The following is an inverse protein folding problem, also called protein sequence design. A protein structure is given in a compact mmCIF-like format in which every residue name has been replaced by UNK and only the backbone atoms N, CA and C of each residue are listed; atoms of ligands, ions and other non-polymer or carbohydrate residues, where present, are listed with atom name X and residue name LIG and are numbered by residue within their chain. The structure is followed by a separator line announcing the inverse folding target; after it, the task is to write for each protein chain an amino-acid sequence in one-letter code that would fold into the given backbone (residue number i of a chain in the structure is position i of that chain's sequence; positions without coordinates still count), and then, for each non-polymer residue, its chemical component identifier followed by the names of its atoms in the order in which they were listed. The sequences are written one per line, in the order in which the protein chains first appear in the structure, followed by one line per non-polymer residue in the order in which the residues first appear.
data_IF_764170941907
#
_entry.id   IF_764170941907
#
_cell.length_a   1.000
_cell.length_b   1.000
_cell.length_c   1.000
_cell.angle_alpha   90.00
_cell.angle_beta   90.00
_cell.angle_gamma   90.00
#
_symmetry.space_group_name_H-M   'P 1'
#
loop_
_entity.id
_entity.type
_entity.pdbx_description
1 polymer ?
#
# COMPACT_ATOMS: atom_id res chain seq x y z
N UNK A 1 15.50 -3.51 7.09
CA UNK A 1 14.31 -4.13 8.22
C UNK A 1 15.31 -4.12 9.99
N UNK A 2 14.31 -3.60 10.60
CA UNK A 2 14.10 -2.95 12.30
C UNK A 2 14.25 -3.79 12.99
N UNK A 3 15.46 -4.67 14.07
CA UNK A 3 15.15 -5.40 15.15
C UNK A 3 15.53 -5.39 16.40
N UNK A 4 14.78 -5.17 17.21
CA UNK A 4 14.80 -5.25 19.12
C UNK A 4 15.04 -6.87 20.09
N UNK A 5 16.13 -6.32 20.70
CA UNK A 5 16.18 -7.44 21.92
C UNK A 5 15.43 -6.73 23.02
N UNK A 6 14.90 -7.30 23.26
CA UNK A 6 14.11 -6.51 24.81
C UNK A 6 14.52 -7.26 26.04
N UNK A 7 15.64 -6.84 26.81
CA UNK A 7 15.62 -7.41 28.21
C UNK A 7 15.15 -6.92 29.26
N UNK A 8 13.98 -6.85 29.24
CA UNK A 8 12.88 -6.87 30.29
C UNK A 8 11.30 -7.32 29.58
N UNK A 9 10.66 -7.84 30.54
CA UNK A 9 9.27 -8.15 30.13
C UNK A 9 8.72 -6.38 30.09
N UNK A 10 8.29 -6.39 28.23
CA UNK A 10 7.45 -5.14 27.86
C UNK A 10 5.96 -5.57 27.40
N UNK A 11 5.04 -4.77 28.68
CA UNK A 11 3.91 -4.92 27.82
C UNK A 11 3.74 -3.45 27.01
N UNK A 12 4.11 -3.16 25.92
CA UNK A 12 3.77 -2.01 25.14
C UNK A 12 2.60 -1.37 24.64
N UNK A 13 2.12 -0.14 25.37
CA UNK A 13 1.12 0.14 25.12
C UNK A 13 1.14 1.92 23.91
N UNK A 14 0.81 1.72 22.96
CA UNK A 14 1.50 3.12 22.00
C UNK A 14 0.29 3.83 21.96
N UNK A 15 0.47 5.12 22.41
CA UNK A 15 -0.32 5.95 22.68
C UNK A 15 0.11 7.32 22.34
N UNK A 16 -0.41 7.95 21.34
CA UNK A 16 0.06 9.26 21.17
C UNK A 16 -0.58 10.54 21.64
N UNK A 17 0.17 11.68 21.98
CA UNK A 17 -0.31 12.86 22.62
C UNK A 17 -0.65 14.17 21.99
N UNK A 18 -1.79 14.09 21.38
CA UNK A 18 -1.48 15.36 20.40
C UNK A 18 -1.27 16.61 20.99
N UNK A 19 -0.74 17.12 21.11
CA UNK A 19 0.08 18.46 21.73
C UNK A 19 -0.30 19.91 20.92
N UNK A 20 -1.71 20.66 21.45
CA UNK A 20 -2.47 21.42 20.63
C UNK A 20 -1.39 22.87 20.36
N UNK A 21 -0.94 23.01 19.41
CA UNK A 21 0.09 24.51 19.02
C UNK A 21 -1.06 25.37 18.26
N UNK A 22 -1.30 26.52 19.08
CA UNK A 22 -2.23 27.39 18.47
C UNK A 22 -0.52 28.62 17.93
N UNK A 23 -0.36 28.29 16.39
CA UNK A 23 0.75 29.12 16.11
C UNK A 23 -0.17 30.57 15.89
N UNK A 24 -0.09 31.54 16.82
CA UNK A 24 -0.31 33.23 16.59
C UNK A 24 0.36 33.56 14.76
N UNK A 25 -0.06 33.88 14.16
CA UNK A 25 0.63 34.65 12.95
C UNK A 25 0.64 35.82 13.17
N UNK A 26 1.97 36.39 13.69
CA UNK A 26 2.14 37.95 13.71
C UNK A 26 1.93 38.64 12.39
N UNK A 27 1.26 39.81 12.01
CA UNK A 27 0.85 40.27 10.77
C UNK A 27 2.42 41.20 10.59
N UNK A 28 2.49 40.88 9.43
CA UNK A 28 3.04 41.89 8.10
C UNK A 28 2.44 42.16 6.96
N UNK A 29 1.83 43.42 7.14
CA UNK A 29 0.78 44.11 6.18
C UNK A 29 1.63 44.32 4.68
N UNK A 30 0.19 43.60 3.39
CA UNK A 30 0.71 43.86 2.45
C UNK A 30 -0.78 44.75 1.96
N UNK A 31 -0.72 45.88 1.13
CA UNK A 31 -1.93 46.05 0.69
C UNK A 31 -2.79 45.59 -0.26
N UNK A 32 -4.24 45.10 -0.60
CA UNK A 32 -4.87 44.73 -1.48
C UNK A 32 -4.25 45.27 -2.99
N UNK A 33 -4.35 44.23 -3.86
CA UNK A 33 -4.13 44.25 -5.33
C UNK A 33 -5.54 44.15 -5.79
N UNK A 34 -6.61 44.05 -6.91
CA UNK A 34 -7.80 44.02 -7.15
C UNK A 34 -7.37 42.57 -8.22
N UNK A 35 -8.84 41.95 -8.30
CA UNK A 35 -8.93 40.67 -8.87
C UNK A 35 -8.81 41.15 -10.64
N UNK A 36 -7.94 40.28 -11.24
CA UNK A 36 -7.73 39.79 -12.79
C UNK A 36 -8.63 39.03 -13.17
N UNK A 37 -9.71 39.32 -14.20
CA UNK A 37 -10.93 38.88 -14.62
C UNK A 37 -10.03 37.93 -15.68
N UNK A 38 -10.98 36.97 -15.26
CA UNK A 38 -11.09 35.71 -16.33
C UNK A 38 -10.72 35.69 -17.65
N UNK A 39 -10.26 35.67 -18.59
CA UNK A 39 -10.79 35.79 -20.22
C UNK A 39 -11.90 34.30 -20.22
N UNK A 40 -12.86 34.68 -21.26
CA UNK A 40 -14.08 33.95 -21.72
C UNK A 40 -13.65 33.45 -22.96
N UNK A 41 -14.28 32.16 -22.75
CA UNK A 41 -13.45 30.91 -23.41
C UNK A 41 -15.05 30.62 -24.23
N UNK A 42 -14.62 31.55 -25.64
CA UNK A 42 -15.88 30.87 -26.60
C UNK A 42 -15.23 29.70 -27.23
N UNK A 43 -16.58 28.62 -27.76
CA UNK A 43 -16.08 27.39 -28.37
C UNK A 43 -15.28 27.56 -29.71
N UNK A 44 -14.24 26.60 -29.89
CA UNK A 44 -13.96 25.89 -31.36
C UNK A 44 -13.64 24.86 -31.63
N UNK A 45 -14.62 24.57 -32.74
CA UNK A 45 -15.55 23.46 -33.50
C UNK A 45 -14.24 22.97 -34.28
N UNK A 46 -14.35 21.37 -34.63
CA UNK A 46 -13.31 21.32 -35.44
C UNK A 46 -12.89 21.57 -36.87
N UNK A 47 -12.08 21.70 -37.69
CA UNK A 47 -11.44 21.14 -38.90
C UNK A 47 -10.08 21.09 -39.38
N UNK A 48 -9.72 20.40 -39.80
CA UNK A 48 -8.44 19.72 -40.42
C UNK A 48 -7.38 21.10 -41.78
N UNK A 49 -6.62 21.26 -41.01
CA UNK A 49 -5.51 21.59 -42.33
C UNK A 49 -4.12 20.45 -42.43
N UNK A 50 -4.49 20.07 -43.68
CA UNK A 50 -3.22 19.53 -45.00
C UNK A 50 -2.16 20.16 -44.91
N UNK A 51 -0.85 19.66 -44.82
CA UNK A 51 0.52 20.23 -45.56
C UNK A 51 1.53 19.23 -45.52
N UNK A 52 1.94 18.40 -46.33
CA UNK A 52 3.22 18.60 -46.89
C UNK A 52 4.47 18.36 -46.18
N UNK A 53 5.33 17.69 -46.43
CA UNK A 53 6.97 17.69 -45.88
C UNK A 53 7.81 16.35 -46.25
N UNK A 54 8.34 15.57 -47.66
CA UNK A 54 8.74 14.64 -47.76
C UNK A 54 10.53 15.09 -47.95
N UNK A 55 11.16 14.38 -47.39
CA UNK A 55 12.43 14.30 -47.68
C UNK A 55 12.95 12.65 -47.15
N UNK A 56 13.35 12.16 -48.79
CA UNK A 56 14.42 10.96 -49.05
C UNK A 56 15.01 9.84 -47.57
N UNK A 57 14.97 8.89 -47.95
CA UNK A 57 15.91 7.37 -48.50
C UNK A 57 17.09 7.78 -47.96
N UNK A 58 17.80 6.89 -47.28
CA UNK A 58 19.34 6.69 -47.17
C UNK A 58 19.79 5.48 -46.77
N UNK A 59 19.52 4.24 -47.62
CA UNK A 59 20.30 2.97 -47.35
C UNK A 59 21.32 2.60 -46.85
N UNK A 60 22.24 1.95 -46.10
CA UNK A 60 23.64 1.48 -45.93
C UNK A 60 23.55 -0.13 -45.91
N UNK A 61 24.24 -0.33 -47.04
CA UNK A 61 24.60 -1.52 -46.69
C UNK A 61 26.30 -1.85 -46.43
N UNK A 62 26.48 -3.13 -45.62
CA UNK A 62 27.62 -3.51 -45.02
C UNK A 62 28.35 -4.49 -46.33
N UNK A 63 29.22 -4.49 -47.16
CA UNK A 63 29.87 -5.10 -47.76
C UNK A 63 30.66 -6.70 -46.90
N UNK A 64 30.93 -7.33 -47.17
CA UNK A 64 31.75 -8.44 -46.67
C UNK A 64 33.26 -8.32 -47.54
N UNK A 65 33.85 -8.25 -46.74
CA UNK A 65 34.92 -8.52 -46.43
C UNK A 65 35.54 -10.03 -45.74
N UNK A 66 35.82 -10.87 -47.38
CA UNK A 66 36.48 -11.81 -46.82
C UNK A 66 37.91 -12.26 -46.38
N UNK A 67 38.02 -13.11 -45.61
CA UNK A 67 38.87 -13.41 -45.14
C UNK A 67 39.20 -14.99 -45.27
N UNK A 68 40.29 -15.32 -45.95
CA UNK A 68 40.83 -16.82 -46.28
C UNK A 68 41.67 -17.19 -45.07
N UNK A 69 40.77 -17.90 -44.16
CA UNK A 69 41.49 -19.39 -43.51
C UNK A 69 41.94 -20.49 -44.20
N UNK A 70 43.35 -20.21 -43.80
CA UNK A 70 44.41 -21.04 -44.65
C UNK A 70 44.12 -22.93 -43.70
N UNK A 71 43.68 -23.61 -44.51
CA UNK A 71 43.60 -25.27 -43.88
C UNK A 71 45.28 -25.58 -43.39
N UNK A 72 44.70 -25.70 -41.89
CA UNK A 72 46.39 -26.74 -41.08
C UNK A 72 45.04 -27.64 -40.29
N UNK A 73 45.47 -29.08 -40.87
CA UNK A 73 44.70 -29.59 -40.10
C UNK A 73 45.86 -30.18 -39.15
N UNK A 74 45.63 -30.53 -37.96
CA UNK A 74 46.24 -31.88 -37.01
C UNK A 74 46.65 -31.36 -35.64
N UNK A 75 45.94 -31.12 -34.58
CA UNK A 75 46.19 -31.71 -33.59
C UNK A 75 45.13 -31.70 -32.74
N UNK A 76 44.48 -32.16 -32.47
CA UNK A 76 43.35 -32.67 -31.33
C UNK A 76 43.33 -33.27 -30.39
N UNK A 77 43.83 -33.07 -29.35
CA UNK A 77 43.73 -33.89 -28.07
C UNK A 77 42.40 -33.57 -27.91
N UNK A 78 42.02 -35.48 -27.47
CA UNK A 78 41.42 -36.26 -26.84
C UNK A 78 40.39 -34.93 -25.72
N UNK A 79 39.37 -34.22 -25.59
CA UNK A 79 38.38 -33.25 -25.24
C UNK A 79 37.80 -34.49 -23.87
N UNK A 80 37.95 -34.08 -22.66
CA UNK A 80 37.35 -35.22 -21.52
C UNK A 80 36.29 -34.72 -21.54
N UNK A 81 35.40 -35.83 -21.62
CA UNK A 81 33.88 -35.52 -21.52
C UNK A 81 33.58 -34.67 -20.55
N UNK A 82 33.10 -33.79 -20.46
CA UNK A 82 32.25 -32.77 -19.79
C UNK A 82 31.19 -33.46 -18.85
N UNK A 83 31.52 -33.93 -17.32
CA UNK A 83 30.26 -34.12 -16.70
C UNK A 83 29.06 -33.19 -16.32
N UNK A 84 28.07 -33.58 -16.89
CA UNK A 84 26.75 -33.29 -16.59
C UNK A 84 27.22 -32.02 -15.59
N UNK A 85 26.96 -30.68 -15.27
CA UNK A 85 26.63 -29.80 -14.12
C UNK A 85 25.64 -29.72 -14.31
N UNK A 86 25.43 -30.07 -12.95
CA UNK A 86 23.98 -30.26 -12.42
C UNK A 86 23.93 -28.81 -11.94
N UNK A 87 23.81 -27.66 -12.88
CA UNK A 87 23.52 -26.02 -12.46
C UNK A 87 22.09 -26.78 -10.90
N UNK A 88 22.15 -26.05 -10.09
CA UNK A 88 21.33 -26.49 -8.95
C UNK A 88 19.85 -25.39 -9.28
N UNK A 89 18.91 -26.61 -9.66
CA UNK A 89 17.77 -25.76 -10.40
C UNK A 89 17.37 -24.70 -9.03
N UNK A 90 17.54 -23.65 -9.45
CA UNK A 90 16.96 -22.69 -8.29
C UNK A 90 15.53 -22.62 -7.96
N UNK A 91 14.92 -23.18 -6.87
CA UNK A 91 13.82 -23.23 -6.36
C UNK A 91 12.68 -22.55 -7.05
N UNK A 92 11.57 -22.82 -7.81
CA UNK A 92 10.56 -22.36 -8.16
C UNK A 92 9.86 -21.21 -7.36
N UNK A 93 9.15 -20.20 -6.98
CA UNK A 93 8.53 -19.52 -6.36
C UNK A 93 6.71 -20.61 -6.63
N UNK A 94 6.22 -20.08 -5.44
CA UNK A 94 4.25 -20.55 -5.26
C UNK A 94 3.47 -19.94 -6.26
N UNK A 95 2.47 -20.34 -6.13
CA UNK A 95 1.09 -19.40 -6.41
C UNK A 95 0.64 -19.32 -4.81
N UNK A 96 0.22 -18.14 -4.59
CA UNK A 96 -0.20 -17.52 -3.24
C UNK A 96 -1.57 -17.10 -3.59
N UNK A 97 -2.81 -17.45 -2.80
CA UNK A 97 -3.44 -17.01 -3.22
C UNK A 97 -4.66 -16.49 -1.90
N UNK A 98 -5.07 -15.66 -2.35
CA UNK A 98 -6.01 -14.38 -1.40
C UNK A 98 -7.05 -14.29 -1.69
N UNK A 99 -8.20 -14.40 -1.28
CA UNK A 99 -9.75 -13.57 -0.98
C UNK A 99 -9.63 -12.40 -0.28
N UNK A 100 -9.96 -10.93 -0.68
CA UNK A 100 -9.98 -10.13 -0.05
C UNK A 100 -11.19 -9.74 -0.45
N UNK A 101 -12.16 -8.99 0.60
CA UNK A 101 -13.10 -7.83 0.24
C UNK A 101 -13.13 -6.75 1.01
N UNK A 102 -13.37 -5.79 0.57
CA UNK A 102 -13.58 -4.54 0.91
C UNK A 102 -15.07 -4.31 1.61
N UNK A 103 -15.70 -4.05 2.84
CA UNK A 103 -16.48 -4.13 3.61
C UNK A 103 -16.41 -2.52 4.12
N UNK A 104 -18.17 -1.78 3.78
CA UNK A 104 -18.45 -0.75 4.94
C UNK A 104 -18.95 -0.79 5.97
N UNK A 105 -18.46 0.06 7.08
CA UNK A 105 -18.54 -0.33 8.64
C UNK A 105 -18.49 0.86 9.07
N UNK A 106 -19.51 0.88 10.44
CA UNK A 106 -19.43 2.14 11.51
C UNK A 106 -18.10 1.96 12.04
N UNK A 107 -17.30 2.56 11.66
CA UNK A 107 -15.45 2.40 12.98
C UNK A 107 -15.36 3.53 14.16
N UNK A 108 -15.33 3.11 15.17
CA UNK A 108 -15.20 4.10 16.19
C UNK A 108 -13.91 3.72 16.54
N UNK A 109 -12.90 4.78 16.53
CA UNK A 109 -11.51 5.52 16.97
C UNK A 109 -11.15 5.09 18.58
N UNK A 110 -12.34 5.38 19.43
CA UNK A 110 -12.02 5.30 20.74
C UNK A 110 -13.57 4.59 21.40
N UNK A 111 -13.11 3.38 20.86
CA UNK A 111 -14.34 2.24 21.50
C UNK A 111 -14.58 1.93 22.73
N UNK A 112 -13.38 2.49 23.85
CA UNK A 112 -13.51 2.72 25.12
C UNK A 112 -14.05 3.41 25.70
N UNK A 113 -14.56 4.62 24.79
CA UNK A 113 -14.73 6.00 25.13
C UNK A 113 -13.73 7.02 26.39
N UNK A 114 -12.58 6.63 26.33
CA UNK A 114 -11.69 7.42 26.86
C UNK A 114 -9.70 7.48 26.40
N UNK A 115 -9.53 8.80 26.44
CA UNK A 115 -8.01 8.87 26.35
C UNK A 115 -7.38 8.10 27.65
N UNK A 116 -7.20 6.70 28.35
CA UNK A 116 -6.54 6.29 29.53
C UNK A 116 -5.81 6.99 29.46
N UNK A 117 -5.14 7.66 28.88
CA UNK A 117 -3.70 8.57 29.06
C UNK A 117 -3.94 9.63 29.83
N UNK A 118 -4.71 10.68 29.31
CA UNK A 118 -5.22 12.16 29.67
C UNK A 118 -6.22 11.96 30.36
N UNK A 119 -7.26 11.17 30.37
CA UNK A 119 -8.14 10.98 31.27
C UNK A 119 -9.86 11.64 30.54
N UNK A 120 -9.16 12.03 28.71
CA UNK A 120 -10.47 12.52 27.95
C UNK A 120 -11.50 11.25 27.84
N UNK A 121 -12.60 12.08 28.23
CA UNK A 121 -13.66 11.07 27.76
C UNK A 121 -14.41 11.40 26.57
N UNK A 122 -14.56 10.56 25.22
CA UNK A 122 -15.46 10.43 24.17
C UNK A 122 -17.08 9.92 24.14
N UNK A 123 -17.43 10.39 23.71
CA UNK A 123 -19.03 9.89 23.09
C UNK A 123 -18.55 8.96 21.71
N UNK A 124 -19.14 7.92 21.88
CA UNK A 124 -19.26 7.43 20.00
C UNK A 124 -19.75 8.23 18.72
N UNK A 125 -20.61 9.49 19.22
CA UNK A 125 -20.61 10.41 18.30
C UNK A 125 -19.52 11.17 17.62
N UNK A 126 -18.57 11.38 18.79
CA UNK A 126 -17.22 12.28 18.82
C UNK A 126 -16.47 11.83 17.69
N UNK A 127 -16.12 10.06 17.88
CA UNK A 127 -14.88 9.50 17.26
C UNK A 127 -15.52 8.49 15.99
N UNK A 128 -16.59 8.24 15.92
CA UNK A 128 -17.33 7.51 14.98
C UNK A 128 -17.41 7.52 13.28
N UNK A 129 -16.88 6.78 12.38
CA UNK A 129 -17.26 7.24 11.25
C UNK A 129 -17.88 6.14 10.38
N UNK A 130 -18.00 5.93 9.20
CA UNK A 130 -18.40 4.81 7.85
C UNK A 130 -16.85 5.21 7.39
N UNK A 131 -16.48 3.69 7.73
CA UNK A 131 -14.84 3.45 7.01
C UNK A 131 -15.79 2.35 6.06
N UNK A 132 -14.60 1.88 5.05
CA UNK A 132 -14.57 0.80 4.44
C UNK A 132 -13.05 0.10 4.26
N UNK A 133 -12.94 -1.24 4.67
CA UNK A 133 -11.77 -1.99 4.94
C UNK A 133 -11.55 -3.33 4.37
N UNK A 134 -10.30 -3.68 4.00
CA UNK A 134 -10.08 -4.66 3.83
C UNK A 134 -10.02 -5.80 4.74
N UNK A 135 -10.56 -7.31 4.60
CA UNK A 135 -10.82 -7.97 5.40
C UNK A 135 -10.50 -9.24 4.23
N UNK A 136 -9.87 -10.58 5.28
CA UNK A 136 -9.33 -11.76 4.23
C UNK A 136 -10.45 -12.78 4.72
N UNK A 137 -10.50 -13.33 3.27
CA UNK A 137 -11.78 -14.96 3.49
C UNK A 137 -11.31 -16.13 3.22
N UNK A 138 -12.25 -17.39 3.53
CA UNK A 138 -11.67 -18.54 2.86
C UNK A 138 -11.97 -18.39 1.31
N UNK A 139 -11.50 -19.25 0.29
CA UNK A 139 -12.13 -19.58 -0.86
C UNK A 139 -13.00 -19.32 -1.27
N UNK A 140 -13.12 -18.34 -2.05
CA UNK A 140 -14.80 -17.98 -2.50
C UNK A 140 -15.28 -16.72 -1.92
N UNK A 141 -14.57 -16.14 -1.12
CA UNK A 141 -15.10 -15.54 -0.08
C UNK A 141 -16.34 -15.88 0.93
N UNK A 142 -16.31 -17.28 0.97
CA UNK A 142 -17.28 -18.23 1.93
C UNK A 142 -17.16 -17.13 3.42
N UNK A 143 -16.10 -17.46 4.43
CA UNK A 143 -16.09 -16.98 5.56
C UNK A 143 -15.25 -15.98 5.80
N UNK A 144 -15.42 -15.07 6.62
CA UNK A 144 -14.11 -13.95 6.71
C UNK A 144 -13.13 -14.98 7.73
N UNK A 145 -11.78 -14.84 7.20
CA UNK A 145 -11.03 -15.56 8.39
C UNK A 145 -10.81 -14.65 9.64
N UNK A 146 -10.55 -15.68 11.38
CA UNK A 146 -10.61 -15.04 12.18
C UNK A 146 -8.78 -14.46 12.30
N UNK A 147 -8.99 -13.12 13.17
CA UNK A 147 -7.98 -12.48 13.09
C UNK A 147 -6.61 -13.77 13.54
N UNK A 148 -5.41 -13.41 13.47
CA UNK A 148 -4.19 -14.27 14.01
C UNK A 148 -2.59 -13.30 13.66
N UNK A 149 -1.78 -13.81 14.29
CA UNK A 149 -0.48 -13.33 14.20
C UNK A 149 0.35 -13.21 12.62
N UNK A 150 -0.85 -13.96 11.91
CA UNK A 150 -0.07 -13.88 10.29
C UNK A 150 -0.34 -12.70 9.87
N UNK A 151 -1.92 -12.65 9.60
CA UNK A 151 -2.80 -11.71 9.06
C UNK A 151 -3.43 -10.67 9.63
N UNK A 152 -2.59 -10.30 11.16
CA UNK A 152 -3.66 -9.38 11.86
C UNK A 152 -5.15 -9.76 12.29
N UNK A 153 -5.70 -8.80 13.06
CA UNK A 153 -7.26 -8.77 13.66
C UNK A 153 -7.82 -8.91 12.75
N UNK A 154 -7.56 -8.78 11.72
CA UNK A 154 -8.98 -8.60 10.20
C UNK A 154 -10.46 -8.23 10.55
N UNK A 155 -9.66 -7.10 10.94
CA UNK A 155 -11.06 -6.38 11.74
C UNK A 155 -11.59 -5.21 10.37
N UNK A 156 -10.60 -4.83 9.50
CA UNK A 156 -10.97 -4.49 8.11
C UNK A 156 -10.03 -3.26 8.44
N UNK A 157 -9.33 -2.66 9.22
CA UNK A 157 -8.38 -1.21 9.24
C UNK A 157 -7.35 -1.78 10.61
N UNK A 158 -6.16 -1.58 10.10
CA UNK A 158 -5.36 -1.93 8.52
C UNK A 158 -6.30 -3.35 8.15
N UNK A 159 -6.17 -3.31 6.64
CA UNK A 159 -6.36 -4.92 5.96
C UNK A 159 -5.41 -5.92 6.56
N UNK A 160 -5.72 -7.37 5.89
CA UNK A 160 -4.88 -8.46 6.17
C UNK A 160 -3.76 -8.43 5.34
N UNK A 161 -2.71 -8.55 6.00
CA UNK A 161 -1.63 -8.80 5.97
C UNK A 161 -1.12 -9.52 4.93
N UNK A 162 -0.57 -9.79 3.68
CA UNK A 162 -0.57 -10.31 2.57
C UNK A 162 1.23 -10.87 2.43
N UNK A 163 1.26 -11.90 2.45
CA UNK A 163 2.85 -12.33 2.61
C UNK A 163 2.92 -13.42 1.35
N UNK A 164 4.36 -12.85 0.91
CA UNK A 164 5.20 -13.87 -0.05
C UNK A 164 6.78 -13.82 0.24
N UNK A 165 7.44 -15.23 -0.27
CA UNK A 165 8.66 -15.32 -0.63
C UNK A 165 8.70 -14.40 -2.02
N UNK A 166 10.18 -14.43 -2.35
CA UNK A 166 10.86 -14.41 -3.43
C UNK A 166 10.41 -15.06 -4.50
N UNK A 167 9.93 -14.69 -5.39
CA UNK A 167 9.78 -15.56 -6.57
C UNK A 167 8.52 -16.23 -7.01
N UNK A 168 7.85 -16.11 -5.69
CA UNK A 168 6.38 -16.27 -5.32
C UNK A 168 5.42 -15.09 -6.48
N UNK A 169 4.46 -16.13 -6.64
CA UNK A 169 3.11 -15.23 -7.76
C UNK A 169 2.14 -15.28 -6.58
N UNK A 170 1.77 -13.84 -6.42
CA UNK A 170 0.21 -13.72 -5.65
C UNK A 170 -1.30 -13.14 -6.80
N UNK A 171 -1.55 -14.25 -6.26
CA UNK A 171 -3.10 -13.89 -6.55
C UNK A 171 -4.16 -13.51 -5.39
N UNK A 172 -4.78 -12.37 -6.22
CA UNK A 172 -5.25 -11.37 -4.74
C UNK A 172 -6.88 -11.51 -5.36
N UNK A 173 -8.06 -12.07 -4.99
CA UNK A 173 -9.56 -12.14 -5.65
C UNK A 173 -9.88 -11.21 -4.63
N UNK A 174 -10.18 -10.09 -4.86
CA UNK A 174 -10.72 -8.90 -4.42
C UNK A 174 -12.23 -8.73 -4.64
N UNK A 175 -12.83 -8.59 -3.94
CA UNK A 175 -14.45 -8.03 -3.97
C UNK A 175 -15.01 -7.25 -3.19
N UNK A 176 -15.86 -6.41 -4.07
CA UNK A 176 -16.18 -4.70 -3.44
C UNK A 176 -17.92 -5.19 -2.95
N UNK A 177 -18.15 -4.92 -1.65
CA UNK A 177 -18.97 -5.23 -0.94
C UNK A 177 -19.11 -3.54 -0.07
N UNK A 178 -19.15 -2.36 -0.65
CA UNK A 178 -19.00 -1.53 -0.03
C UNK A 178 -20.67 -0.90 -0.35
N UNK A 179 -21.31 -1.32 0.22
CA UNK A 179 -22.95 -1.12 0.86
C UNK A 179 -23.46 -0.16 1.09
N UNK A 180 -22.13 1.00 2.01
CA UNK A 180 -22.75 2.40 2.32
C UNK A 180 -22.11 3.47 1.13
N UNK A 181 -21.16 3.68 0.80
CA UNK A 181 -20.71 4.64 -0.25
C UNK A 181 -21.01 4.24 -1.60
N UNK A 182 -21.19 2.91 -1.82
CA UNK A 182 -21.26 2.49 -3.08
C UNK A 182 -20.53 2.45 -4.37
N UNK A 183 -19.08 3.18 -3.77
CA UNK A 183 -18.09 3.68 -4.28
C UNK A 183 -17.79 2.30 -5.40
N UNK A 184 -17.06 2.77 -6.54
CA UNK A 184 -15.93 1.45 -7.12
C UNK A 184 -14.85 1.35 -6.56
N UNK A 185 -14.18 0.26 -6.16
CA UNK A 185 -12.90 0.35 -5.51
C UNK A 185 -11.69 -0.61 -5.80
N UNK A 186 -10.93 -0.63 -5.84
CA UNK A 186 -9.13 -1.23 -6.40
C UNK A 186 -8.15 -1.91 -5.10
N UNK A 187 -7.06 -2.70 -5.63
CA UNK A 187 -6.21 -2.97 -4.33
C UNK A 187 -5.12 -2.51 -5.55
N UNK A 188 -3.84 -1.73 -5.02
CA UNK A 188 -3.25 -1.12 -5.66
C UNK A 188 -1.72 -1.75 -4.43
N UNK A 189 -1.23 -2.62 -5.27
CA UNK A 189 0.30 -3.20 -4.12
C UNK A 189 1.33 -2.55 -4.40
N UNK A 190 2.32 -2.11 -3.32
CA UNK A 190 3.53 -1.52 -3.28
C UNK A 190 4.42 -2.75 -2.87
N UNK A 191 5.28 -2.97 -3.76
CA UNK A 191 6.85 -3.50 -3.62
C UNK A 191 6.66 -4.90 -4.35
N UNK A 192 5.93 -5.13 -5.33
CA UNK A 192 5.68 -6.20 -6.61
C UNK A 192 6.07 -5.76 -7.79
N UNK A 193 5.82 -6.52 -8.41
CA UNK A 193 6.32 -6.66 -10.28
C UNK A 193 4.75 -7.21 -10.42
N UNK A 194 4.04 -6.43 -11.25
CA UNK A 194 2.56 -6.59 -12.03
C UNK A 194 2.72 -6.34 -13.73
N UNK A 195 1.51 -6.45 -14.17
CA UNK A 195 1.55 -5.69 -15.19
C UNK A 195 0.27 -5.08 -15.28
N UNK A 196 -0.11 -4.08 -16.32
CA UNK A 196 -0.62 -2.73 -16.19
C UNK A 196 -2.21 -2.78 -15.58
N UNK A 197 -2.90 -4.40 -16.23
CA UNK A 197 -4.11 -4.63 -15.62
C UNK A 197 -4.17 -5.10 -14.30
N UNK A 198 -2.81 -5.42 -13.76
CA UNK A 198 -3.21 -5.75 -12.52
C UNK A 198 -2.39 -4.80 -11.08
N UNK A 199 -2.64 -3.57 -11.61
CA UNK A 199 -2.10 -2.32 -11.27
C UNK A 199 -2.44 -1.75 -9.79
N UNK A 200 -4.25 -1.48 -10.17
CA UNK A 200 -5.27 -1.22 -9.27
C UNK A 200 -5.23 0.47 -9.63
N UNK A 201 -4.28 1.32 -9.87
CA UNK A 201 -4.67 2.26 -9.79
C UNK A 201 -5.64 2.91 -10.63
N UNK A 202 -6.17 4.32 -10.35
CA UNK A 202 -6.84 5.00 -11.26
C UNK A 202 -5.69 5.60 -12.08
N UNK A 203 -6.23 6.08 -13.78
CA UNK A 203 -5.65 6.17 -14.61
C UNK A 203 -6.48 7.57 -15.60
N UNK A 204 -6.46 9.12 -15.56
CA UNK A 204 -7.54 9.86 -16.13
C UNK A 204 -7.51 8.80 -17.74
N UNK A 205 -6.27 8.44 -18.58
CA UNK A 205 -6.57 8.36 -19.98
C UNK A 205 -7.42 6.69 -20.15
N UNK A 206 -6.82 6.10 -19.69
CA UNK A 206 -7.56 4.50 -19.40
C UNK A 206 -8.41 4.40 -17.75
N UNK A 207 -9.79 4.75 -17.99
CA UNK A 207 -11.18 4.54 -17.43
C UNK A 207 -11.46 3.00 -17.39
N UNK A 208 -11.24 2.17 -18.75
CA UNK A 208 -11.70 1.07 -19.20
C UNK A 208 -11.44 -0.27 -18.92
N UNK A 209 -9.79 0.24 -18.08
CA UNK A 209 -9.32 -1.49 -17.23
C UNK A 209 -9.98 -1.75 -15.95
N UNK A 210 -10.65 -3.06 -15.83
CA UNK A 210 -11.25 -3.36 -14.79
C UNK A 210 -11.10 -3.43 -13.51
N UNK A 211 -9.96 -4.01 -13.15
CA UNK A 211 -9.05 -3.63 -12.01
C UNK A 211 -8.84 -2.09 -11.66
N UNK A 212 -8.97 -1.05 -11.86
CA UNK A 212 -8.70 0.11 -10.99
C UNK A 212 -9.91 0.61 -10.68
N UNK A 213 -11.37 0.12 -10.83
CA UNK A 213 -12.59 0.69 -10.29
C UNK A 213 -13.75 -0.51 -10.17
N UNK A 214 -12.79 -1.63 -9.82
CA UNK A 214 -14.59 -2.59 -9.39
C UNK A 214 -15.05 -2.14 -8.50
N UNK A 215 -16.98 -2.00 -9.50
CA UNK A 215 -18.07 -1.94 -9.05
C UNK A 215 -18.70 -2.77 -7.87
N UNK A 216 -19.29 -2.28 -6.77
CA UNK A 216 -20.06 -2.41 -6.03
C UNK A 216 -20.46 -3.78 -6.49
N UNK A 217 -20.72 -5.26 -5.23
CA UNK A 217 -20.59 -6.88 -5.90
C UNK A 217 -20.14 -7.27 -6.75
N UNK A 218 -18.99 -6.75 -7.84
CA UNK A 218 -18.29 -7.45 -8.65
C UNK A 218 -16.81 -8.19 -7.84
N UNK A 219 -15.99 -8.55 -8.67
CA UNK A 219 -14.46 -8.94 -8.32
C UNK A 219 -13.74 -8.54 -9.51
N UNK A 220 -12.43 -9.09 -9.38
CA UNK A 220 -11.41 -8.89 -9.83
C UNK A 220 -10.03 -9.07 -9.60
N UNK A 221 -9.60 -10.36 -10.08
CA UNK A 221 -8.12 -11.24 -9.67
C UNK A 221 -6.74 -10.05 -10.18
N UNK A 222 -6.15 -10.09 -9.05
CA UNK A 222 -4.95 -8.83 -9.67
C UNK A 222 -3.74 -10.25 -9.38
N UNK A 223 -2.83 -10.08 -10.20
CA UNK A 223 -1.81 -11.13 -10.29
C UNK A 223 -0.40 -10.44 -10.21
N UNK A 224 0.10 -10.65 -9.04
CA UNK A 224 1.27 -9.80 -8.55
C UNK A 224 2.92 -10.75 -8.52
N UNK A 225 3.81 -10.45 -8.51
CA UNK A 225 5.06 -11.48 -9.34
C UNK A 225 5.82 -10.50 -7.81
N UNK A 226 6.89 -11.89 -6.77
CA UNK A 226 7.60 -10.92 -6.07
C UNK A 226 9.31 -10.83 -6.74
N UNK A 227 9.41 -9.88 -6.83
CA UNK A 227 11.29 -9.97 -7.24
C UNK A 227 12.05 -9.93 -6.52
N UNK A 228 13.59 -10.38 -6.81
CA UNK A 228 14.80 -10.36 -5.29
C UNK A 228 14.73 -8.82 -5.04
N UNK A 229 14.32 -7.87 -5.27
CA UNK A 229 13.98 -6.34 -5.18
C UNK A 229 12.77 -5.96 -3.94
N UNK A 230 12.05 -7.23 -4.28
CA UNK A 230 10.54 -6.74 -3.27
C UNK A 230 10.97 -7.26 -1.68
N UNK A 231 12.05 -7.47 -1.41
CA UNK A 231 12.02 -7.85 -0.28
C UNK A 231 12.08 -6.96 0.92
N UNK A 232 11.01 -6.61 1.84
CA UNK A 232 10.64 -5.91 2.52
C UNK A 232 9.31 -5.62 2.95
N UNK A 233 8.80 -4.59 3.65
CA UNK A 233 7.55 -4.54 4.14
C UNK A 233 6.68 -3.21 3.16
N UNK A 234 5.78 -3.14 2.44
CA UNK A 234 5.27 -2.50 1.81
C UNK A 234 3.71 -2.09 2.48
N UNK A 235 2.88 -1.21 1.74
CA UNK A 235 1.69 -1.11 1.91
C UNK A 235 1.09 -1.56 1.05
N UNK A 236 -0.36 -1.72 0.95
CA UNK A 236 -1.12 -2.21 -0.54
C UNK A 236 -2.52 -1.00 0.44
N UNK A 237 -3.16 -0.38 -0.78
CA UNK A 237 -4.12 0.45 -0.87
C UNK A 237 -5.14 1.03 -1.87
N UNK A 238 -6.47 1.31 -1.95
CA UNK A 238 -7.25 1.93 -2.64
C UNK A 238 -7.18 2.70 -3.61
N UNK A 239 -7.02 2.55 -4.61
CA UNK A 239 -6.07 3.70 -5.61
C UNK A 239 -7.51 3.99 -6.44
N UNK A 240 -8.77 3.58 -6.65
CA UNK A 240 -9.80 4.16 -7.09
C UNK A 240 -10.16 5.55 -7.23
N UNK A 241 -11.30 6.32 -8.10
CA UNK A 241 -11.65 7.67 -7.55
C UNK A 241 -12.93 7.29 -6.78
N UNK A 242 -12.93 7.70 -5.61
CA UNK A 242 -14.62 7.83 -5.01
C UNK A 242 -15.36 8.62 -5.89
N UNK A 243 -16.67 8.15 -6.22
CA UNK A 243 -18.00 9.24 -6.55
C UNK A 243 -18.87 9.71 -6.59
N UNK A 244 -18.53 11.13 -6.24
CA UNK A 244 -19.64 11.84 -5.66
C UNK A 244 -19.55 12.81 -4.18
N UNK A 245 -17.94 12.58 -3.72
CA UNK A 245 -17.45 13.59 -2.64
C UNK A 245 -16.60 14.30 -3.49
N UNK A 246 -16.09 15.58 -2.90
CA UNK A 246 -16.77 16.50 -1.98
C UNK A 246 -16.00 18.01 -2.45
N UNK A 247 -15.80 19.17 -2.00
CA UNK A 247 -15.55 20.76 -2.57
C UNK A 247 -14.08 20.25 -2.53
N UNK A 248 -13.71 20.62 -3.90
CA UNK A 248 -11.92 20.39 -4.35
C UNK A 248 -12.07 19.37 -5.48
N UNK A 249 -12.46 18.28 -5.61
CA UNK A 249 -12.63 17.26 -6.44
C UNK A 249 -12.20 15.33 -5.96
N UNK A 250 -12.65 15.06 -6.69
CA UNK A 250 -11.79 13.69 -6.01
C UNK A 250 -10.54 13.16 -6.01
N UNK A 251 -10.18 13.55 -4.74
CA UNK A 251 -8.74 12.66 -4.66
C UNK A 251 -8.73 11.04 -4.59
N UNK A 252 -7.58 10.78 -5.25
CA UNK A 252 -7.89 8.98 -5.20
C UNK A 252 -7.29 8.59 -3.71
N UNK A 253 -6.73 9.06 -2.74
CA UNK A 253 -5.78 8.55 -1.55
C UNK A 253 -7.26 8.70 -0.64
N UNK A 254 -8.47 9.52 -1.04
CA UNK A 254 -9.77 9.18 -0.12
C UNK A 254 -10.47 7.81 0.73
N UNK A 255 -10.05 6.92 -0.57
CA UNK A 255 -10.15 5.85 -0.48
C UNK A 255 -9.85 5.03 0.88
N UNK A 256 -8.34 5.54 0.48
CA UNK A 256 -7.65 4.99 1.50
C UNK A 256 -8.17 5.61 3.20
N UNK A 257 -7.91 6.54 3.02
CA UNK A 257 -7.95 8.01 4.29
C UNK A 257 -8.88 7.20 5.08
N UNK A 258 -10.28 6.56 4.67
CA UNK A 258 -11.05 5.55 5.41
C UNK A 258 -11.04 4.48 5.61
N UNK A 259 -9.99 3.71 5.19
CA UNK A 259 -9.61 2.39 5.54
C UNK A 259 -9.44 1.76 4.96
N UNK A 260 -8.99 1.60 3.46
CA UNK A 260 -9.17 0.66 2.33
C UNK A 260 -7.04 0.75 2.56
N UNK A 261 -6.65 -0.05 3.39
CA UNK A 261 -4.78 -0.22 3.16
C UNK A 261 -4.86 -0.91 4.45
N UNK A 262 -3.70 -1.88 3.70
CA UNK A 262 -3.24 -3.14 4.27
C UNK A 262 -1.38 -2.88 4.27
N UNK A 263 -0.90 -4.45 4.67
CA UNK A 263 0.56 -4.34 5.02
C UNK A 263 0.83 -5.70 3.84
N UNK A 264 2.22 -5.51 3.04
CA UNK A 264 2.77 -6.71 2.59
C UNK A 264 4.05 -6.99 3.46
N UNK A 265 4.40 -8.21 3.51
CA UNK A 265 5.46 -8.70 3.82
C UNK A 265 5.95 -9.95 2.76
N UNK A 266 7.15 -9.33 2.65
CA UNK A 266 7.94 -9.89 1.25
C UNK A 266 9.53 -10.64 1.86
N UNK A 267 9.59 -11.81 1.75
CA UNK A 267 10.67 -12.41 2.48
C UNK A 267 11.52 -13.25 1.83
N UNK A 268 12.70 -13.56 2.13
CA UNK A 268 13.58 -14.89 1.39
C UNK A 268 14.47 -15.09 2.42
N UNK A 269 15.53 -16.25 2.38
CA UNK A 269 16.23 -17.00 2.79
C UNK A 269 17.24 -15.94 3.76
N UNK A 270 17.65 -14.91 3.36
CA UNK A 270 18.63 -14.34 4.25
C UNK A 270 17.50 -13.43 5.63
N UNK A 271 16.58 -13.50 4.91
CA UNK A 271 15.79 -12.36 6.01
C UNK A 271 15.60 -13.10 7.42
N UNK A 272 15.84 -12.52 8.48
CA UNK A 272 16.45 -13.17 9.52
C UNK A 272 14.63 -13.68 10.02
N UNK A 273 15.03 -14.80 11.04
CA UNK A 273 13.67 -15.21 11.52
C UNK A 273 13.47 -14.46 12.71
N UNK A 274 12.27 -14.38 13.30
CA UNK A 274 11.79 -14.22 14.79
C UNK A 274 10.95 -14.78 15.43
N UNK A 275 10.72 -14.21 16.73
CA UNK A 275 10.12 -14.93 17.90
C UNK A 275 8.83 -14.23 17.51
N UNK A 276 8.47 -13.05 17.20
CA UNK A 276 7.49 -12.40 17.23
C UNK A 276 7.51 -11.09 16.02
N UNK A 277 6.65 -10.88 15.49
CA UNK A 277 6.32 -9.98 14.01
C UNK A 277 5.14 -9.12 14.82
N UNK A 278 5.24 -7.79 14.64
CA UNK A 278 4.39 -6.75 14.93
C UNK A 278 4.06 -5.92 13.70
N UNK A 279 2.99 -5.58 13.29
CA UNK A 279 2.31 -4.83 12.68
C UNK A 279 1.95 -3.36 13.18
N UNK A 280 1.99 -2.54 12.90
CA UNK A 280 1.79 -0.71 12.99
C UNK A 280 1.56 -0.26 11.69
N UNK A 281 0.57 0.31 11.41
CA UNK A 281 -0.06 0.81 10.41
C UNK A 281 -0.36 2.74 11.42
N UNK A 282 0.39 3.56 10.77
CA UNK A 282 0.49 4.98 11.46
C UNK A 282 -0.72 5.55 10.15
N UNK A 283 -1.91 6.37 10.28
CA UNK A 283 -2.85 6.93 9.77
C UNK A 283 -3.70 8.10 10.48
N UNK A 284 -3.57 9.18 9.49
CA UNK A 284 -4.81 10.40 10.15
C UNK A 284 -5.60 10.31 9.60
N UNK A 285 -7.39 11.25 10.02
CA UNK A 285 -8.36 11.22 9.63
C UNK A 285 -9.06 12.76 10.38
N UNK A 286 -9.15 13.25 8.89
CA UNK A 286 -9.47 14.83 9.12
C UNK A 286 -10.64 14.87 9.34
N UNK A 287 -11.50 15.95 9.93
CA UNK A 287 -12.51 16.25 10.12
C UNK A 287 -12.91 17.42 9.07
N UNK A 288 -12.21 18.16 7.58
CA UNK A 288 -12.67 18.07 6.43
C UNK A 288 -13.08 17.34 5.93
N UNK A 289 -12.44 16.02 5.64
CA UNK A 289 -12.89 14.51 4.96
C UNK A 289 -14.04 14.25 5.62
N UNK A 290 -14.46 13.71 6.87
CA UNK A 290 -15.00 12.89 7.46
C UNK A 290 -15.56 14.03 8.66
N UNK A 291 -16.78 14.60 8.40
CA UNK A 291 -17.40 15.64 9.26
C UNK A 291 -17.94 14.91 10.44
N UNK A 292 -18.28 13.77 10.14
CA UNK A 292 -18.76 12.90 11.29
C UNK A 292 -18.10 12.94 12.90
N UNK A 293 -16.54 12.99 12.24
CA UNK A 293 -15.54 13.31 13.27
C UNK A 293 -15.94 14.54 13.90
N UNK A 294 -15.35 14.61 15.55
CA UNK A 294 -15.83 15.76 16.11
C UNK A 294 -14.25 16.54 16.08
N UNK A 295 -13.07 16.22 15.89
CA UNK A 295 -11.98 16.91 15.51
C UNK A 295 -11.00 15.69 14.50
N UNK A 296 -9.95 16.37 14.45
CA UNK A 296 -8.90 15.47 13.70
C UNK A 296 -8.33 14.19 14.63
N UNK A 297 -7.76 13.19 13.91
CA UNK A 297 -7.61 11.82 14.75
C UNK A 297 -6.16 11.62 14.28
N UNK A 298 -4.96 11.31 14.54
CA UNK A 298 -4.19 10.27 14.61
C UNK A 298 -4.18 8.72 15.11
N UNK A 299 -4.10 7.74 14.24
CA UNK A 299 -4.12 6.49 14.41
C UNK A 299 -3.53 5.46 14.53
N UNK A 300 -3.36 4.19 15.14
CA UNK A 300 -2.60 3.09 15.12
C UNK A 300 -3.77 2.26 14.23
N UNK A 301 -3.60 1.62 14.15
CA UNK A 301 -4.20 0.17 12.71
C UNK A 301 -5.58 0.37 12.97
N UNK A 302 -6.21 1.90 12.78
CA UNK A 302 -7.93 2.39 12.94
C UNK A 302 -7.87 2.73 14.41
N UNK A 303 -7.14 3.13 15.78
CA UNK A 303 -7.70 3.27 17.03
C UNK A 303 -6.76 4.23 17.22
N UNK A 304 -7.15 5.23 18.06
CA UNK A 304 -6.90 6.80 18.55
C UNK A 304 -6.82 6.55 20.48
N UNK A 305 -5.65 7.05 20.64
CA UNK A 305 -5.56 7.07 22.25
C UNK A 305 -4.94 5.85 23.01
N UNK A 306 -4.29 6.24 24.10
CA UNK A 306 -4.10 4.75 25.05
C UNK A 306 -5.35 4.24 25.45
N UNK A 307 -5.29 2.85 25.36
CA UNK A 307 -6.01 1.69 25.53
C UNK A 307 -7.15 1.25 24.76
N UNK A 308 -7.13 2.23 23.46
CA UNK A 308 -7.85 2.05 22.22
C UNK A 308 -6.76 1.03 20.57
N UNK A 309 -5.60 2.05 21.28
CA UNK A 309 -4.63 1.53 19.69
C UNK A 309 -4.70 -0.54 20.20
N UNK A 310 -3.42 -0.95 19.68
CA UNK A 310 -3.29 -2.45 19.38
C UNK A 310 -1.76 -2.10 20.89
N UNK A 311 -2.24 -3.46 21.94
CA UNK A 311 -1.04 -3.52 22.65
C UNK A 311 -0.21 -5.01 21.72
N UNK A 312 0.95 -4.62 22.47
CA UNK A 312 2.05 -5.44 21.45
C UNK A 312 2.86 -6.37 22.71
N UNK A 313 2.59 -7.88 22.77
CA UNK A 313 3.46 -8.53 24.34
C UNK A 313 4.75 -9.52 23.18
N UNK A 314 5.49 -9.17 24.28
CA UNK A 314 7.27 -9.91 23.80
C UNK A 314 7.61 -10.22 24.79
N UNK A 315 8.30 -11.49 25.16
CA UNK A 315 9.27 -11.80 26.65
C UNK A 315 10.71 -11.68 25.94
N UNK A 316 11.46 -11.41 27.11
CA UNK A 316 12.64 -10.89 27.13
C UNK A 316 13.26 -11.66 26.66
N UNK A 317 14.24 -11.19 25.80
CA UNK A 317 14.88 -11.79 24.88
C UNK A 317 14.42 -12.24 23.61
N UNK A 318 13.38 -12.01 23.27
CA UNK A 318 12.40 -12.30 21.91
C UNK A 318 12.96 -10.91 21.18
N UNK A 319 13.46 -11.59 19.51
CA UNK A 319 13.82 -10.98 18.57
C UNK A 319 12.64 -10.69 17.85
N UNK A 320 12.27 -9.51 18.31
CA UNK A 320 11.20 -9.10 17.69
C UNK A 320 11.16 -8.02 16.14
N UNK A 321 10.48 -8.18 15.52
CA UNK A 321 10.07 -7.27 13.91
C UNK A 321 9.35 -6.44 14.30
N UNK A 322 9.62 -5.49 13.64
CA UNK A 322 8.45 -4.47 13.52
C UNK A 322 8.04 -4.27 12.06
N UNK A 323 6.92 -4.30 11.60
CA UNK A 323 6.41 -4.01 10.43
C UNK A 323 5.76 -2.65 10.24
N UNK A 324 6.76 -1.63 9.99
CA UNK A 324 5.63 -0.32 9.53
C UNK A 324 5.73 0.41 8.78
N UNK A 325 4.53 1.22 8.44
CA UNK A 325 3.69 1.71 7.06
C UNK A 325 2.93 3.11 7.93
N UNK A 326 3.10 4.11 6.77
CA UNK A 326 2.36 5.15 7.10
C UNK A 326 1.84 5.51 5.83
N UNK A 327 0.10 6.00 6.04
CA UNK A 327 -0.83 6.77 5.39
C UNK A 327 -0.99 8.11 5.27
N UNK A 328 -0.77 9.34 5.12
CA UNK A 328 -1.54 10.32 5.63
C UNK A 328 -0.57 11.88 5.19
N UNK A 329 -0.93 12.39 5.68
CA UNK A 329 -0.31 13.91 5.03
C UNK A 329 0.50 14.22 6.85
N UNK A 330 0.78 13.79 7.39
CA UNK A 330 1.72 14.07 8.75
C UNK A 330 3.17 13.09 8.37
N UNK A 331 4.03 13.71 8.80
CA UNK A 331 5.70 13.21 9.13
C UNK A 331 5.25 12.32 10.38
N UNK A 332 5.96 10.96 10.96
CA UNK A 332 5.51 9.97 12.12
C UNK A 332 7.26 9.78 12.20
N UNK A 333 7.76 9.82 13.77
CA UNK A 333 8.40 9.46 13.97
C UNK A 333 8.09 8.50 15.01
N UNK A 334 8.71 6.99 14.64
CA UNK A 334 8.21 6.00 15.28
C UNK A 334 9.63 5.76 16.42
N UNK A 335 9.36 5.62 17.36
CA UNK A 335 10.66 4.89 18.74
C UNK A 335 9.29 4.76 20.13
N UNK A 336 10.42 3.04 20.09
CA UNK A 336 9.94 2.85 21.59
C UNK A 336 11.02 3.00 22.79
N UNK A 337 10.21 3.38 23.98
CA UNK A 337 10.70 3.26 24.96
C UNK A 337 11.88 2.26 25.61
N UNK A 338 12.65 2.45 26.22
CA UNK A 338 14.02 1.41 26.67
C UNK A 338 14.76 0.97 25.49
N UNK A 339 14.34 0.43 24.30
CA UNK A 339 14.51 -0.02 23.36
C UNK A 339 15.32 0.88 21.97
N UNK A 340 16.56 -0.37 21.63
CA UNK A 340 17.59 0.22 20.52
C UNK A 340 17.08 -0.11 19.27
N UNK A 341 17.33 0.00 18.21
CA UNK A 341 17.00 -0.21 16.69
C UNK A 341 18.25 -0.96 16.87
N UNK A 342 18.44 -2.15 15.83
CA UNK A 342 19.55 -2.78 15.27
C UNK A 342 19.62 -3.09 13.53
N UNK A 343 20.48 -2.32 13.47
CA UNK A 343 20.53 -1.59 11.62
C UNK A 343 21.04 -2.83 11.03
#
# INVERSE_FOLDING_TARGET
MMWIRAPFSCRLHVGLPVGIRRVAVAGSGRRPEAPLKAPDMKQISRRAVLGTGAVLLGSAGLTAAGVKISDDARHASPVAAASPSSTPTRPSGKTKEYWVQADSFAHNLVPTGADQMMGTTFKPSDSTYWAVGYRAYTPNWGEALPGSDDIGPNTGIPGPVLRAEVRDTVLVHFRNNDTHYGWPHSMHPHGFKYAPDSDGSYIAADTTTPGRAVPVGQSYTYRWTAEPSSVGTWPYHDHSMPQGVTPGGPVMEFNAEVGLFGLIAITDSRTPKVDREFFLFFHDLYQDNLPSLSQDYDAFNGASYLGNTPTFEARVGDRVRWRVAALGKEFHVFHIHGHRWQD
#
